data_IF_148733647756
#
_entry.id   IF_148733647756
#
_cell.length_a   1.000
_cell.length_b   1.000
_cell.length_c   1.000
_cell.angle_alpha   90.00
_cell.angle_beta   90.00
_cell.angle_gamma   90.00
#
_symmetry.space_group_name_H-M   'P 1'
#
loop_
_entity.id
_entity.type
_entity.pdbx_description
1 polymer ?
#
# COMPACT_ATOMS: atom_id res chain seq x y z
N UNK A 1 21.68 -11.62 21.86
CA UNK A 1 20.63 -10.82 20.46
C UNK A 1 19.12 -10.54 20.87
N UNK A 2 18.69 -11.09 21.39
CA UNK A 2 17.12 -10.87 21.69
C UNK A 2 17.13 -9.29 22.75
N UNK A 3 18.12 -8.69 23.63
CA UNK A 3 18.49 -7.94 24.57
C UNK A 3 18.74 -6.70 23.50
N UNK A 4 19.72 -6.57 22.63
CA UNK A 4 20.09 -5.73 21.60
C UNK A 4 18.58 -5.02 20.69
N UNK A 5 18.25 -6.37 20.53
CA UNK A 5 16.82 -5.75 19.47
C UNK A 5 15.70 -4.73 20.33
N UNK A 6 15.48 -5.32 21.60
CA UNK A 6 14.31 -4.49 22.35
C UNK A 6 14.99 -3.27 22.89
N UNK A 7 16.52 -2.85 22.65
CA UNK A 7 16.87 -1.75 22.79
C UNK A 7 16.99 -0.81 21.99
N UNK A 8 17.63 -1.08 20.41
CA UNK A 8 17.05 -0.66 19.04
C UNK A 8 15.39 -0.37 19.50
N UNK A 9 14.84 -1.26 19.75
CA UNK A 9 13.16 -1.15 19.89
C UNK A 9 12.60 0.18 20.81
N UNK A 10 13.18 -0.05 21.60
CA UNK A 10 13.27 1.10 22.95
C UNK A 10 13.49 2.49 22.50
N UNK A 11 15.12 2.36 21.92
CA UNK A 11 15.69 3.82 21.65
C UNK A 11 14.57 4.60 19.99
N UNK A 12 14.24 3.54 19.64
CA UNK A 12 13.41 3.94 18.30
C UNK A 12 12.37 4.51 18.44
N UNK A 13 11.63 3.98 19.91
CA UNK A 13 10.23 4.50 20.75
C UNK A 13 10.81 5.86 21.30
N UNK A 14 11.45 6.04 21.70
CA UNK A 14 12.44 6.93 22.35
C UNK A 14 12.58 8.36 21.86
N UNK A 15 13.32 7.79 20.31
CA UNK A 15 12.95 9.03 19.34
C UNK A 15 11.66 9.82 19.04
N UNK A 16 10.76 9.15 19.23
CA UNK A 16 9.39 9.34 18.75
C UNK A 16 8.42 10.29 19.34
N UNK A 17 9.19 10.84 21.13
CA UNK A 17 8.48 11.58 22.08
C UNK A 17 8.95 12.81 21.96
N UNK A 18 10.03 13.10 21.03
CA UNK A 18 10.34 14.70 21.38
C UNK A 18 9.73 15.20 19.72
N UNK A 19 9.04 14.31 19.16
CA UNK A 19 7.77 15.40 18.06
C UNK A 19 7.04 16.37 18.99
N UNK A 20 7.44 17.48 18.43
CA UNK A 20 6.12 18.66 18.29
C UNK A 20 4.39 18.66 18.25
N UNK A 21 3.60 18.42 18.54
CA UNK A 21 2.15 18.52 18.21
C UNK A 21 2.42 18.91 16.63
N UNK A 22 1.55 17.74 15.79
CA UNK A 22 1.37 17.93 14.80
C UNK A 22 2.44 17.52 13.49
N UNK A 23 3.12 16.52 14.06
CA UNK A 23 4.27 15.81 13.44
C UNK A 23 3.82 14.70 12.89
N UNK A 24 2.49 14.46 13.31
CA UNK A 24 2.40 12.77 12.93
C UNK A 24 1.22 12.84 12.98
N UNK A 25 1.00 11.75 11.48
CA UNK A 25 -0.70 11.71 10.76
C UNK A 25 -0.70 10.38 11.04
N UNK A 26 -2.37 9.79 11.08
CA UNK A 26 -2.55 8.55 10.91
C UNK A 26 -3.74 8.64 9.88
N UNK A 27 -3.68 7.53 8.86
CA UNK A 27 -4.33 7.63 7.41
C UNK A 27 -4.71 6.37 6.98
N UNK A 28 -6.31 6.41 5.98
CA UNK A 28 -7.00 5.92 5.54
C UNK A 28 -7.48 6.70 4.71
N UNK A 29 -7.09 5.31 3.28
CA UNK A 29 -7.28 5.49 1.99
C UNK A 29 -8.93 5.03 2.06
N UNK A 30 -9.99 5.80 1.62
CA UNK A 30 -11.01 5.59 1.20
C UNK A 30 -11.12 5.07 0.52
N UNK A 31 -10.62 4.56 -1.08
CA UNK A 31 -10.52 4.00 -2.28
C UNK A 31 -10.51 2.54 -1.95
N UNK A 32 -9.74 1.72 -0.74
CA UNK A 32 -9.67 0.73 -0.44
C UNK A 32 -10.51 0.06 -0.02
N UNK A 33 -11.09 1.12 1.04
CA UNK A 33 -12.62 0.31 1.60
C UNK A 33 -13.31 0.11 0.80
N UNK A 34 -13.60 0.82 -0.76
CA UNK A 34 -14.43 0.67 -1.74
C UNK A 34 -14.01 -0.24 -2.47
N UNK A 35 -12.92 -1.32 -2.32
CA UNK A 35 -12.35 -2.64 -2.26
C UNK A 35 -12.90 -3.55 -1.33
N UNK A 36 -13.05 -3.55 -0.01
CA UNK A 36 -13.10 -3.95 1.05
C UNK A 36 -12.07 -4.57 1.35
N UNK A 37 -10.85 -3.48 1.47
CA UNK A 37 -9.44 -3.52 2.03
C UNK A 37 -9.13 -2.42 3.33
N UNK A 38 -9.48 -2.77 4.67
CA UNK A 38 -8.88 -2.41 5.74
C UNK A 38 -7.39 -2.10 5.52
N UNK A 39 -7.33 -0.69 5.97
CA UNK A 39 -5.89 0.09 5.70
C UNK A 39 -5.47 0.98 6.52
N UNK A 40 -4.17 1.07 6.91
CA UNK A 40 -4.08 2.53 8.04
C UNK A 40 -2.45 2.49 7.81
N UNK A 41 -2.62 3.81 7.45
CA UNK A 41 -0.81 4.78 7.25
C UNK A 41 -0.36 5.41 8.54
N UNK A 42 0.30 5.66 8.68
CA UNK A 42 1.34 6.55 9.56
C UNK A 42 2.01 7.53 8.65
N UNK A 43 2.03 8.72 9.32
CA UNK A 43 3.14 9.39 8.58
C UNK A 43 3.57 10.73 9.76
N UNK A 44 5.03 10.72 9.46
CA UNK A 44 5.65 11.64 10.05
C UNK A 44 6.73 12.71 9.81
N UNK A 45 6.52 13.60 10.50
CA UNK A 45 7.44 14.91 9.46
C UNK A 45 8.44 14.50 10.06
N UNK A 46 9.43 14.52 9.34
CA UNK A 46 11.07 14.69 9.63
C UNK A 46 11.77 15.94 9.38
N UNK A 47 11.41 16.87 8.52
CA UNK A 47 11.65 18.23 8.15
C UNK A 47 10.39 18.75 7.81
N UNK A 48 10.67 20.13 7.93
CA UNK A 48 9.98 21.30 7.51
C UNK A 48 9.00 21.01 6.38
N UNK A 49 9.42 20.37 5.37
CA UNK A 49 9.20 20.21 4.00
C UNK A 49 9.16 18.09 3.50
N UNK A 50 9.70 17.67 4.92
CA UNK A 50 9.86 16.12 4.50
C UNK A 50 8.93 15.52 5.51
N UNK A 51 8.01 14.34 4.91
CA UNK A 51 7.88 13.49 5.82
C UNK A 51 7.99 11.88 5.15
N UNK A 52 7.84 11.45 6.17
CA UNK A 52 8.32 9.53 5.88
C UNK A 52 6.68 8.86 6.19
N UNK A 53 6.02 8.13 5.27
CA UNK A 53 4.55 7.53 5.49
C UNK A 53 5.12 6.13 4.87
N UNK A 54 4.13 5.55 5.98
CA UNK A 54 4.40 3.97 6.23
C UNK A 54 3.00 3.35 6.04
N UNK A 55 2.33 2.96 4.77
CA UNK A 55 0.65 2.44 4.34
C UNK A 55 1.13 1.25 4.16
N UNK A 56 -0.53 0.57 4.99
CA UNK A 56 -0.85 -1.03 4.65
C UNK A 56 -2.07 -1.06 4.30
N UNK A 57 -2.33 -2.02 3.64
CA UNK A 57 -3.51 -2.67 3.58
C UNK A 57 -3.53 -4.26 3.55
N UNK A 58 -4.84 -4.68 4.33
CA UNK A 58 -5.05 -6.40 4.09
C UNK A 58 -6.09 -6.97 3.80
N UNK A 59 -6.11 -7.32 2.26
CA UNK A 59 -7.93 -7.67 2.44
C UNK A 59 -7.78 -9.16 2.54
N UNK A 60 -9.25 -9.30 3.80
CA UNK A 60 -8.76 -10.41 4.56
C UNK A 60 -10.20 -11.61 4.11
N UNK A 61 -11.15 -10.47 3.04
CA UNK A 61 -12.16 -11.05 2.69
C UNK A 61 -12.29 -12.43 1.76
N UNK A 62 -12.36 -13.86 2.25
CA UNK A 62 -11.92 -14.81 1.51
C UNK A 62 -13.55 -15.93 1.25
N UNK A 63 -14.45 -15.88 0.31
CA UNK A 63 -14.38 -15.23 -1.26
C UNK A 63 -15.55 -14.54 -0.99
N UNK A 64 -15.44 -13.67 -2.23
CA UNK A 64 -16.70 -12.51 -2.57
C UNK A 64 -17.87 -13.49 -2.84
N UNK A 65 -17.45 -14.53 -3.34
CA UNK A 65 -18.46 -15.96 -3.48
C UNK A 65 -18.19 -16.93 -3.53
N UNK A 66 -19.16 -18.48 -2.73
CA UNK A 66 -18.21 -19.38 -2.62
C UNK A 66 -19.16 -19.89 -3.56
N UNK A 67 -19.95 -20.02 -4.11
CA UNK A 67 -20.42 -20.67 -5.18
C UNK A 67 -19.65 -20.48 -6.55
N UNK A 68 -19.03 -19.52 -6.52
CA UNK A 68 -17.84 -19.26 -8.57
C UNK A 68 -16.42 -19.13 -7.88
N UNK A 69 -16.02 -19.41 -6.70
CA UNK A 69 -14.61 -19.47 -6.04
C UNK A 69 -13.68 -18.04 -6.43
N UNK A 70 -14.51 -17.12 -5.92
CA UNK A 70 -13.58 -16.18 -6.60
C UNK A 70 -12.91 -16.07 -5.47
N UNK A 71 -11.74 -15.87 -5.11
CA UNK A 71 -10.62 -15.07 -4.46
C UNK A 71 -9.99 -13.87 -4.81
N UNK A 72 -10.25 -13.09 -3.42
CA UNK A 72 -9.31 -11.77 -3.88
C UNK A 72 -8.55 -11.56 -2.10
N UNK A 73 -7.33 -12.22 -2.35
CA UNK A 73 -6.29 -12.41 -0.75
C UNK A 73 -5.45 -11.12 -1.46
N UNK A 74 -5.06 -10.04 -1.15
CA UNK A 74 -4.27 -9.33 -0.77
C UNK A 74 -3.64 -8.75 0.23
N UNK A 75 -2.35 -8.66 0.46
CA UNK A 75 -1.65 -7.73 1.16
C UNK A 75 -0.38 -6.72 0.94
N UNK A 76 -0.51 -5.46 1.57
CA UNK A 76 0.45 -4.72 0.62
C UNK A 76 1.37 -3.70 2.07
N UNK A 77 2.44 -3.59 1.77
CA UNK A 77 3.23 -2.44 2.16
C UNK A 77 3.97 -1.47 1.40
N UNK A 78 3.89 -0.02 2.23
CA UNK A 78 4.22 0.95 0.89
C UNK A 78 4.67 1.89 1.40
N UNK A 79 6.11 1.97 1.80
CA UNK A 79 7.28 2.94 2.61
C UNK A 79 6.92 3.75 1.59
N UNK A 80 6.93 5.78 1.95
CA UNK A 80 6.95 6.69 1.31
C UNK A 80 8.13 7.97 1.88
N UNK A 81 8.59 8.34 1.19
CA UNK A 81 9.43 9.57 1.39
C UNK A 81 8.77 10.53 0.82
N UNK A 82 8.28 11.87 0.99
CA UNK A 82 7.35 12.91 0.50
C UNK A 82 8.25 14.01 0.88
N UNK A 83 8.06 14.59 -0.49
CA UNK A 83 8.40 15.95 -0.33
C UNK A 83 7.33 17.25 -0.58
N UNK A 84 7.13 18.42 0.18
CA UNK A 84 6.10 18.87 0.23
C UNK A 84 6.61 20.66 -0.51
N UNK A 85 5.84 21.00 -0.97
CA UNK A 85 6.49 22.10 -1.87
C UNK A 85 6.34 23.59 -0.88
N UNK A 86 5.14 23.33 0.02
CA UNK A 86 5.11 24.35 1.05
C UNK A 86 5.49 23.80 2.50
N UNK A 87 5.12 23.21 3.11
CA UNK A 87 5.11 22.79 4.05
C UNK A 87 4.50 21.53 4.70
N UNK A 88 4.99 20.41 5.60
CA UNK A 88 4.85 19.11 5.96
C UNK A 88 3.07 19.00 6.04
N UNK A 89 2.39 18.36 5.53
CA UNK A 89 1.01 18.23 5.33
C UNK A 89 0.24 19.02 5.22
N UNK A 90 0.56 20.28 3.98
CA UNK A 90 -0.17 21.16 3.54
C UNK A 90 0.19 21.10 1.69
N UNK A 91 -0.85 20.96 1.31
CA UNK A 91 -0.51 21.80 -0.49
C UNK A 91 -0.27 20.37 -1.47
N UNK A 92 1.19 20.76 -2.85
CA UNK A 92 1.16 19.54 -3.28
C UNK A 92 2.61 19.31 -2.67
N UNK A 93 2.41 17.54 -3.26
CA UNK A 93 3.66 17.07 -2.47
C UNK A 93 4.04 16.11 -3.87
N UNK A 94 5.56 15.23 -3.95
CA UNK A 94 6.36 14.44 -4.92
C UNK A 94 6.33 13.70 -3.53
N UNK A 95 6.39 12.38 -4.08
CA UNK A 95 6.71 11.16 -3.27
C UNK A 95 7.60 9.94 -3.99
N UNK A 96 8.81 9.50 -2.96
CA UNK A 96 9.21 8.16 -3.92
C UNK A 96 8.64 6.76 -2.94
N UNK A 97 8.54 6.19 -3.32
CA UNK A 97 7.53 5.25 -2.56
C UNK A 97 8.11 3.69 -3.14
N UNK A 98 8.22 2.62 -2.35
CA UNK A 98 8.26 1.28 -2.35
C UNK A 98 7.18 0.83 -2.10
N UNK A 99 6.78 -0.84 -2.82
CA UNK A 99 5.84 -1.31 -3.21
C UNK A 99 6.36 -2.85 -2.50
N UNK A 100 5.49 -3.24 -1.12
CA UNK A 100 5.83 -5.06 -1.18
C UNK A 100 4.91 -5.19 -0.75
N UNK A 101 4.45 -6.14 -1.89
CA UNK A 101 2.75 -7.40 -1.44
C UNK A 101 3.00 -8.44 -2.14
N UNK A 102 1.59 -9.07 -1.29
CA UNK A 102 1.41 -10.66 -1.54
C UNK A 102 0.17 -10.89 -2.12
N UNK A 103 -0.27 -11.28 -3.30
CA UNK A 103 -1.51 -11.24 -3.47
C UNK A 103 -1.52 -13.14 -4.00
N UNK A 104 -2.89 -13.22 -4.34
CA UNK A 104 -3.59 -14.58 -4.01
C UNK A 104 -5.21 -14.17 -4.80
N UNK A 105 -4.95 -14.51 -5.98
CA UNK A 105 -6.00 -13.90 -6.49
C UNK A 105 -6.25 -15.43 -7.56
N UNK A 106 -7.77 -15.69 -7.51
CA UNK A 106 -8.33 -16.45 -7.82
C UNK A 106 -9.75 -15.92 -8.71
N UNK A 107 -10.12 -16.15 -10.37
CA UNK A 107 -11.42 -15.95 -10.94
C UNK A 107 -11.81 -14.93 -11.43
N UNK A 108 -10.50 -13.80 -11.25
CA UNK A 108 -11.02 -12.07 -11.09
C UNK A 108 -11.24 -11.62 -12.92
N UNK A 109 -12.77 -10.99 -12.61
CA UNK A 109 -13.19 -10.27 -14.24
C UNK A 109 -12.48 -9.06 -14.27
N UNK A 110 -11.49 -8.37 -14.17
CA UNK A 110 -11.12 -7.48 -14.12
C UNK A 110 -10.80 -6.89 -15.72
N UNK A 111 -12.12 -5.63 -16.29
CA UNK A 111 -11.61 -5.46 -17.69
C UNK A 111 -10.35 -4.59 -17.97
N UNK A 112 -9.14 -4.54 -17.42
CA UNK A 112 -7.58 -4.22 -17.29
C UNK A 112 -7.05 -5.28 -18.09
N UNK A 113 -6.40 -5.34 -19.40
CA UNK A 113 -5.55 -5.68 -20.18
C UNK A 113 -5.59 -7.19 -19.88
N UNK A 114 -4.03 -7.63 -18.96
CA UNK A 114 -3.41 -8.30 -18.81
C UNK A 114 -4.08 -9.87 -17.56
N UNK A 115 -4.91 -8.95 -17.03
CA UNK A 115 -5.81 -9.51 -16.12
C UNK A 115 -6.86 -10.63 -16.58
N UNK A 116 -6.83 -10.46 -17.74
CA UNK A 116 -7.73 -11.49 -18.25
C UNK A 116 -7.60 -12.87 -18.32
N UNK A 117 -6.42 -13.13 -18.36
CA UNK A 117 -5.66 -14.33 -17.91
C UNK A 117 -6.48 -15.11 -16.60
N UNK A 118 -6.54 -14.67 -15.94
CA UNK A 118 -7.49 -15.15 -14.11
C UNK A 118 -8.77 -15.18 -14.06
N UNK A 119 -9.09 -15.51 -15.04
CA UNK A 119 -10.62 -16.02 -15.18
C UNK A 119 -10.46 -17.33 -15.10
N UNK A 120 -9.27 -18.04 -15.35
CA UNK A 120 -9.40 -19.63 -15.36
C UNK A 120 -7.96 -20.51 -14.67
N UNK A 121 -6.97 -19.71 -13.81
CA UNK A 121 -6.52 -19.58 -13.43
C UNK A 121 -6.52 -19.16 -12.12
N UNK A 122 -5.50 -19.91 -11.20
CA UNK A 122 -4.87 -18.99 -9.32
C UNK A 122 -3.63 -18.65 -9.84
N UNK A 123 -3.42 -17.56 -9.34
CA UNK A 123 -2.26 -16.60 -9.37
C UNK A 123 -1.87 -16.17 -7.67
N UNK A 124 -0.76 -17.00 -7.44
CA UNK A 124 -0.10 -16.88 -6.07
C UNK A 124 1.46 -16.69 -6.16
N UNK A 125 1.85 -14.95 -5.59
CA UNK A 125 2.80 -14.71 -5.61
C UNK A 125 3.36 -13.38 -4.85
N UNK A 126 4.44 -13.10 -5.03
CA UNK A 126 4.87 -11.76 -4.32
C UNK A 126 4.85 -10.69 -5.70
N UNK A 127 4.74 -9.40 -5.13
CA UNK A 127 4.94 -8.33 -5.96
C UNK A 127 5.75 -7.42 -4.89
N UNK A 128 6.89 -6.88 -5.97
CA UNK A 128 7.97 -5.73 -5.50
C UNK A 128 8.21 -4.88 -6.38
N UNK A 129 7.87 -3.52 -6.10
CA UNK A 129 8.25 -1.88 -7.00
C UNK A 129 8.82 -1.07 -6.16
N UNK A 130 8.76 0.00 -7.12
CA UNK A 130 8.83 1.20 -6.94
C UNK A 130 8.33 2.36 -7.61
N UNK A 131 7.97 3.44 -7.47
CA UNK A 131 7.64 4.85 -8.09
C UNK A 131 7.43 5.86 -7.90
N UNK A 132 6.84 7.04 -8.34
CA UNK A 132 7.35 7.83 -7.91
C UNK A 132 5.62 8.64 -7.62
N UNK A 133 5.19 9.36 -6.85
CA UNK A 133 3.68 9.85 -6.60
C UNK A 133 3.64 12.16 -6.34
N UNK A 134 2.43 11.84 -6.99
CA UNK A 134 1.99 13.16 -7.06
C UNK A 134 0.71 13.28 -6.28
N UNK A 135 0.49 14.47 -5.11
CA UNK A 135 -1.10 14.66 -4.90
C UNK A 135 -0.65 15.63 -4.25
N UNK A 136 -1.79 16.12 -3.08
CA UNK A 136 -2.15 17.34 -2.73
C UNK A 136 -2.86 17.26 -1.63
N UNK A 137 -2.34 17.73 -0.94
CA UNK A 137 -2.95 17.55 1.12
C UNK A 137 -3.90 19.09 1.38
N UNK A 138 -5.02 18.86 1.65
CA UNK A 138 -5.95 19.63 2.33
C UNK A 138 -5.94 19.62 3.28
N UNK A 139 -5.89 21.00 3.97
CA UNK A 139 -6.18 20.85 5.58
C UNK A 139 -7.36 21.37 5.47
N UNK A 140 -8.32 20.69 6.31
CA UNK A 140 -9.91 20.45 6.61
C UNK A 140 -10.10 20.88 7.79
N UNK A 141 -8.92 21.08 8.67
CA UNK A 141 -9.33 21.71 10.41
C UNK A 141 -7.91 21.76 10.90
N UNK A 142 -8.28 21.82 12.44
CA UNK A 142 -6.81 21.38 13.21
C UNK A 142 -5.94 20.65 12.78
N UNK A 143 -7.11 19.37 12.81
CA UNK A 143 -6.56 17.70 13.40
C UNK A 143 -7.21 17.03 12.00
N UNK A 144 -7.64 17.84 10.42
CA UNK A 144 -8.12 16.78 9.76
C UNK A 144 -7.86 17.23 8.22
N UNK A 145 -6.94 16.24 7.53
CA UNK A 145 -6.68 16.77 6.68
C UNK A 145 -7.27 15.41 5.30
N UNK A 146 -7.48 15.97 4.40
CA UNK A 146 -7.69 14.85 3.10
C UNK A 146 -6.71 15.10 2.22
N UNK A 147 -6.60 13.80 1.24
CA UNK A 147 -5.08 13.44 0.42
C UNK A 147 -5.56 12.86 -0.33
N UNK A 148 -5.51 13.71 -1.92
CA UNK A 148 -5.58 12.89 -2.93
C UNK A 148 -4.08 12.65 -3.63
N UNK A 149 -3.88 11.59 -3.89
CA UNK A 149 -2.89 11.31 -4.81
C UNK A 149 -2.66 10.50 -6.24
N UNK A 150 -1.74 10.37 -6.97
CA UNK A 150 -1.61 9.24 -8.06
C UNK A 150 0.11 9.02 -8.10
N UNK A 151 -0.17 7.58 -8.24
CA UNK A 151 1.62 7.27 -8.38
C UNK A 151 1.73 6.07 -9.69
N UNK A 152 3.04 6.23 -10.34
CA UNK A 152 3.47 5.58 -10.95
C UNK A 152 4.70 4.90 -11.17
N UNK A 153 4.59 3.49 -11.53
CA UNK A 153 5.98 3.02 -11.17
C UNK A 153 6.44 1.66 -11.68
N UNK A 154 7.35 1.16 -11.16
CA UNK A 154 7.46 -0.31 -11.56
C UNK A 154 7.41 -1.56 -10.67
N UNK A 155 6.99 -2.66 -10.99
CA UNK A 155 6.85 -3.49 -9.99
C UNK A 155 6.95 -4.95 -11.09
N UNK A 156 7.74 -5.82 -10.37
CA UNK A 156 8.47 -7.01 -10.16
C UNK A 156 6.94 -8.23 -9.61
N UNK A 157 6.72 -8.72 -10.64
CA UNK A 157 5.88 -9.92 -10.14
C UNK A 157 6.45 -10.82 -9.96
N UNK A 158 6.79 -11.58 -8.67
CA UNK A 158 7.30 -13.21 -9.28
C UNK A 158 6.12 -14.21 -8.39
N UNK A 159 5.38 -14.80 -9.65
CA UNK A 159 4.13 -15.57 -9.01
C UNK A 159 4.37 -17.53 -9.83
N UNK A 160 3.54 -18.18 -9.02
CA UNK A 160 2.82 -18.98 -8.95
C UNK A 160 1.80 -19.54 -9.72
N UNK A 161 1.46 -20.08 -10.75
CA UNK A 161 0.61 -20.48 -11.50
C UNK A 161 0.07 -22.03 -11.06
N UNK A 162 -1.53 -21.73 -10.93
CA UNK A 162 -2.17 -23.28 -10.55
C UNK A 162 -2.83 -23.77 -11.41
N UNK A 163 -3.46 -24.98 -11.65
CA UNK A 163 -4.22 -25.24 -12.57
C UNK A 163 -5.41 -25.50 -12.48
N UNK A 164 -6.01 -25.67 -10.99
CA UNK A 164 -7.64 -25.25 -10.31
C UNK A 164 -6.94 -24.71 -9.00
N UNK A 165 -8.26 -24.71 -8.33
CA UNK A 165 -8.76 -23.92 -7.45
C UNK A 165 -8.33 -24.66 -6.42
N UNK A 166 -7.95 -26.38 -5.99
CA UNK A 166 -8.18 -26.83 -4.81
C UNK A 166 -7.44 -27.71 -4.97
N UNK A 167 -6.62 -28.35 -6.23
CA UNK A 167 -5.43 -29.23 -6.90
C UNK A 167 -4.26 -28.48 -6.72
N UNK A 168 -3.13 -28.61 -6.06
CA UNK A 168 -2.16 -28.11 -5.40
C UNK A 168 -0.70 -28.57 -6.58
N UNK A 169 -1.50 -28.42 -7.61
CA UNK A 169 -0.43 -28.66 -8.94
C UNK A 169 0.15 -27.64 -9.39
N UNK A 170 1.14 -27.36 -9.55
CA UNK A 170 2.04 -26.41 -10.05
C UNK A 170 2.31 -26.04 -11.35
N UNK A 171 1.81 -25.14 -11.75
CA UNK A 171 1.48 -25.44 -13.67
C UNK A 171 3.43 -24.83 -14.21
N UNK A 172 3.11 -23.52 -13.40
CA UNK A 172 4.06 -22.77 -14.07
C UNK A 172 4.88 -21.74 -12.89
N UNK A 173 6.23 -21.10 -12.96
CA UNK A 173 6.97 -20.31 -12.00
C UNK A 173 7.35 -19.15 -13.17
N UNK A 174 6.48 -17.85 -13.29
CA UNK A 174 6.83 -16.86 -13.87
C UNK A 174 6.98 -15.38 -13.17
N UNK A 175 7.87 -14.94 -14.14
CA UNK A 175 8.23 -13.64 -13.54
C UNK A 175 7.52 -11.95 -14.20
N UNK A 176 6.86 -11.19 -13.98
CA UNK A 176 6.09 -10.72 -14.69
C UNK A 176 6.50 -8.84 -14.60
N UNK A 177 7.20 -8.03 -15.48
CA UNK A 177 7.40 -7.29 -15.35
C UNK A 177 6.37 -5.93 -15.26
N UNK A 178 5.72 -4.66 -14.76
CA UNK A 178 4.56 -4.19 -14.94
C UNK A 178 5.48 -2.73 -14.93
N UNK A 179 5.30 -1.84 -15.89
CA UNK A 179 5.30 -0.31 -15.68
C UNK A 179 3.62 0.29 -16.28
N UNK A 180 3.53 0.95 -14.88
CA UNK A 180 1.70 1.98 -15.05
C UNK A 180 1.81 2.19 -13.36
N UNK A 181 0.79 2.94 -13.51
CA UNK A 181 -0.10 2.87 -12.30
C UNK A 181 0.10 2.04 -10.86
N UNK A 182 0.67 2.17 -10.09
CA UNK A 182 1.02 1.50 -8.77
C UNK A 182 -0.18 2.06 -7.73
N UNK A 183 -0.45 3.44 -7.31
CA UNK A 183 -1.02 3.48 -6.14
C UNK A 183 -2.07 4.69 -6.62
N UNK A 184 -3.06 4.51 -6.52
CA UNK A 184 -4.02 5.68 -6.13
C UNK A 184 -5.01 6.06 -4.74
N UNK A 185 -4.68 7.51 -4.41
CA UNK A 185 -5.16 6.87 -3.06
C UNK A 185 -6.21 8.70 -2.70
N UNK A 186 -7.42 8.47 -2.57
CA UNK A 186 -8.28 9.50 -1.31
C UNK A 186 -8.00 9.35 -0.18
N UNK A 187 -7.32 9.70 0.69
CA UNK A 187 -7.48 9.68 2.68
C UNK A 187 -7.50 10.81 2.96
N UNK A 188 -8.29 9.75 4.04
CA UNK A 188 -8.73 10.80 5.26
C UNK A 188 -7.50 10.39 6.56
N UNK A 189 -6.88 12.07 6.98
CA UNK A 189 -5.72 11.87 7.83
C UNK A 189 -6.24 12.53 9.08
N UNK A 190 -5.77 11.78 10.25
CA UNK A 190 -6.14 13.11 11.20
C UNK A 190 -4.47 12.83 12.15
N UNK A 191 -4.25 14.62 12.17
CA UNK A 191 -2.46 15.19 12.41
C UNK A 191 -2.72 15.21 14.21
N UNK A 192 -1.61 14.81 14.86
CA UNK A 192 -1.72 15.29 16.88
C UNK A 192 -0.87 16.43 16.56
#
# INVERSE_FOLDING_TARGET
MKNRLISLLLSLLACITWCTAQDVGIKSNLLYWGTATPNLGFEVKVAPRWTFDLSGGYNFINPINKDTGMKWLHFSVVPEARYFLCEAFNGHFFGLHGVVGFYNLNRLNLPIGWFKELKDRRIQGWGYGAGITYGYEWVLGKHWNLEASLSAGYILFDYTKYQCEHCGKEVAKEKKNYLGPTKATLSLIYTF
#
